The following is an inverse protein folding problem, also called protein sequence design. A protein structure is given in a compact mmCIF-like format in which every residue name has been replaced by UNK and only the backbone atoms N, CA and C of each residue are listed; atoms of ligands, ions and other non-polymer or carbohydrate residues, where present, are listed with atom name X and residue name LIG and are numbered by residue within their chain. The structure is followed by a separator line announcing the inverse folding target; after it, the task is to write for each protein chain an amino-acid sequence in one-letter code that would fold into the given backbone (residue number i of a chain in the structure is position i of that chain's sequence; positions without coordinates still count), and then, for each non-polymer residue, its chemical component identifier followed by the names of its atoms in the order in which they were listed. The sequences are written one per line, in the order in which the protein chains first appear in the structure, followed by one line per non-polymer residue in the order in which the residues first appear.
data_IF_251601444652
#
_entry.id   IF_251601444652
#
_cell.length_a   1.000
_cell.length_b   1.000
_cell.length_c   1.000
_cell.angle_alpha   90.00
_cell.angle_beta   90.00
_cell.angle_gamma   90.00
#
_symmetry.space_group_name_H-M   'P 1'
#
loop_
_entity.id
_entity.type
_entity.pdbx_description
1 polymer ?
#
# COMPACT_ATOMS: atom_id res chain seq x y z
N UNK A 1 3.07 -4.79 -4.45
CA UNK A 1 1.43 -3.86 -3.32
C UNK A 1 2.01 -3.72 -2.47
N UNK A 2 2.12 -2.58 -1.55
CA UNK A 2 2.34 -2.40 -0.11
C UNK A 2 0.87 -2.40 0.85
N UNK A 3 1.43 -3.26 1.80
CA UNK A 3 -0.21 -3.81 2.24
C UNK A 3 -0.20 -2.95 4.13
N UNK A 4 -1.02 -1.75 3.90
CA UNK A 4 -1.32 -1.00 5.35
C UNK A 4 -1.88 -1.26 6.08
N UNK A 5 -1.92 -1.35 7.85
CA UNK A 5 -2.68 -1.14 8.28
C UNK A 5 -3.62 -0.18 8.66
N UNK A 6 -4.45 0.29 9.25
CA UNK A 6 -5.27 1.28 9.60
C UNK A 6 -4.38 2.68 9.81
N UNK A 7 -3.53 2.49 10.61
CA UNK A 7 -2.24 3.42 10.80
C UNK A 7 -1.33 3.93 9.91
N UNK A 8 -1.38 2.99 8.85
CA UNK A 8 -0.36 2.90 7.68
C UNK A 8 1.10 2.27 8.10
N UNK A 9 0.99 1.52 8.87
CA UNK A 9 2.02 0.49 9.10
C UNK A 9 1.86 -0.46 7.64
N UNK A 10 3.42 -0.75 7.55
CA UNK A 10 3.35 -2.33 6.66
C UNK A 10 3.44 -3.62 6.79
N UNK A 11 2.28 -4.43 6.87
CA UNK A 11 2.12 -5.88 7.19
C UNK A 11 2.34 -6.44 5.98
N UNK A 12 3.38 -7.46 6.30
CA UNK A 12 3.80 -8.47 5.24
C UNK A 12 2.77 -9.69 5.27
N UNK A 13 2.19 -10.52 6.47
CA UNK A 13 1.15 -11.22 6.16
C UNK A 13 -0.13 -11.08 7.07
N UNK A 14 -0.86 -10.38 6.39
CA UNK A 14 -2.41 -9.72 7.20
C UNK A 14 -3.14 -11.11 7.30
N UNK A 15 -3.75 -11.30 8.42
CA UNK A 15 -4.60 -12.55 8.60
C UNK A 15 -5.71 -12.44 8.27
N UNK A 16 -6.24 -13.17 6.94
CA UNK A 16 -7.60 -12.82 6.40
C UNK A 16 -8.65 -13.83 7.20
N UNK A 17 -8.54 -13.96 7.90
CA UNK A 17 -9.69 -14.61 8.63
C UNK A 17 -10.38 -13.81 10.02
N UNK A 18 -9.28 -13.22 10.12
CA UNK A 18 -9.75 -11.60 10.77
C UNK A 18 -10.12 -10.50 10.41
N UNK A 19 -9.68 -10.27 8.73
CA UNK A 19 -9.62 -8.68 8.30
C UNK A 19 -10.18 -9.44 6.62
N UNK A 20 -9.95 -8.55 6.06
CA UNK A 20 -10.01 -8.53 4.47
C UNK A 20 -9.15 -7.35 4.36
N UNK A 21 -8.90 -7.23 2.62
CA UNK A 21 -7.81 -6.05 2.33
C UNK A 21 -8.88 -5.03 1.16
N UNK A 22 -8.89 -4.06 1.09
CA UNK A 22 -9.28 -3.18 0.87
C UNK A 22 -8.24 -2.57 -0.40
N UNK A 23 -8.66 -1.82 -1.98
CA UNK A 23 -7.11 -1.35 -2.44
C UNK A 23 -7.77 -0.37 -2.10
N UNK A 24 -6.81 1.08 -1.65
CA UNK A 24 -6.65 2.17 -1.27
C UNK A 24 -5.14 2.78 -2.36
N UNK A 25 -5.05 4.33 -1.62
CA UNK A 25 -4.10 5.46 -2.80
C UNK A 25 -3.39 6.21 -1.25
N UNK A 26 -1.95 5.73 -1.16
CA UNK A 26 -1.35 6.54 -0.48
C UNK A 26 -0.58 7.58 -1.03
N UNK A 27 -1.23 9.06 -0.16
CA UNK A 27 -0.68 10.23 -0.12
C UNK A 27 0.54 10.54 0.37
N UNK A 28 2.12 10.83 -0.26
CA UNK A 28 2.88 11.52 -0.18
C UNK A 28 3.34 12.88 -0.42
N UNK A 29 2.71 13.66 0.71
CA UNK A 29 3.52 14.96 0.36
C UNK A 29 4.51 15.34 0.14
N UNK A 30 5.37 16.11 -0.73
CA UNK A 30 6.89 16.71 -1.43
C UNK A 30 6.18 18.19 -1.40
N UNK A 31 6.54 18.84 0.19
CA UNK A 31 7.13 20.26 0.26
C UNK A 31 7.94 21.11 -1.21
N UNK A 32 7.29 22.44 -1.50
CA UNK A 32 8.66 23.44 -1.69
C UNK A 32 9.59 23.53 -1.67
N UNK A 33 10.54 23.59 -2.41
CA UNK A 33 11.91 23.45 -2.62
C UNK A 33 12.70 24.76 -3.21
N UNK A 34 12.56 25.74 -2.64
CA UNK A 34 13.38 27.06 -2.79
C UNK A 34 13.99 26.72 -3.92
N UNK A 35 14.71 27.75 -5.18
CA UNK A 35 15.70 27.95 -6.09
C UNK A 35 16.83 28.44 -5.37
N UNK A 36 17.89 28.19 -5.03
CA UNK A 36 19.00 28.54 -4.69
C UNK A 36 20.29 29.13 -5.90
N UNK A 37 21.00 29.97 -5.77
CA UNK A 37 21.58 30.53 -6.80
C UNK A 37 23.05 30.28 -6.29
N UNK A 38 24.03 29.47 -6.99
CA UNK A 38 25.25 29.22 -7.09
C UNK A 38 26.19 30.32 -6.38
N UNK A 39 26.83 29.95 -4.99
CA UNK A 39 27.56 30.93 -4.81
C UNK A 39 29.10 30.28 -4.74
N UNK A 40 29.89 31.53 -5.24
CA UNK A 40 30.96 31.17 -5.57
C UNK A 40 31.89 32.22 -5.88
N UNK A 41 33.47 32.50 -5.31
CA UNK A 41 34.26 33.30 -5.30
C UNK A 41 35.27 33.27 -6.44
N UNK A 42 35.84 33.72 -6.90
CA UNK A 42 37.09 34.43 -7.49
C UNK A 42 38.76 34.18 -6.79
N UNK A 43 39.48 32.69 -7.34
CA UNK A 43 40.83 32.22 -6.66
C UNK A 43 41.65 33.28 -7.67
N UNK A 44 42.82 33.76 -7.21
CA UNK A 44 44.02 34.05 -7.80
C UNK A 44 44.69 32.71 -8.02
N UNK A 45 45.01 32.34 -8.80
CA UNK A 45 46.04 31.01 -9.06
C UNK A 45 47.66 31.55 -9.20
N UNK A 46 47.73 32.54 -9.72
CA UNK A 46 49.11 32.79 -10.24
C UNK A 46 48.94 34.57 -10.54
N UNK A 47 50.05 34.80 -10.13
CA UNK A 47 50.05 36.53 -10.85
C UNK A 47 51.22 36.70 -11.64
N UNK A 48 51.22 37.73 -12.07
CA UNK A 48 52.48 37.52 -13.18
C UNK A 48 53.11 39.22 -13.35
N UNK A 49 54.42 39.09 -12.96
CA UNK A 49 55.47 40.60 -13.12
C UNK A 49 54.86 42.25 -13.90
N UNK A 50 54.31 41.13 -14.88
CA UNK A 50 53.89 42.39 -15.72
C UNK A 50 52.05 43.01 -15.17
N UNK A 51 51.22 42.18 -14.25
CA UNK A 51 50.40 42.21 -13.36
C UNK A 51 49.02 41.98 -14.11
N UNK A 52 49.60 40.72 -14.99
CA UNK A 52 48.11 39.91 -15.22
C UNK A 52 48.25 38.71 -14.27
N UNK A 53 46.51 38.44 -14.23
CA UNK A 53 46.32 36.87 -13.45
C UNK A 53 45.91 35.96 -13.63
N UNK A 54 45.94 35.11 -13.41
CA UNK A 54 45.33 33.74 -13.90
C UNK A 54 43.95 33.64 -12.34
N UNK A 55 43.16 33.25 -12.88
CA UNK A 55 41.67 33.15 -12.08
C UNK A 55 41.18 31.94 -11.89
N UNK A 56 40.58 31.32 -11.26
CA UNK A 56 39.41 30.28 -11.03
C UNK A 56 38.49 30.98 -10.24
N UNK A 57 37.19 30.21 -10.83
CA UNK A 57 36.03 30.31 -10.33
C UNK A 57 35.88 28.93 -9.05
N UNK A 58 36.03 29.03 -8.07
CA UNK A 58 35.45 27.79 -7.25
C UNK A 58 34.26 28.39 -6.52
N UNK A 59 33.46 27.20 -6.55
CA UNK A 59 32.24 27.13 -6.36
C UNK A 59 32.25 26.87 -4.75
N UNK A 60 31.31 27.21 -3.96
CA UNK A 60 31.36 27.38 -2.53
C UNK A 60 30.19 26.57 -2.09
N UNK A 61 28.77 26.62 -2.93
CA UNK A 61 27.52 26.68 -2.45
C UNK A 61 26.92 26.02 -4.32
N UNK A 62 26.74 24.82 -4.30
CA UNK A 62 26.36 24.43 -5.63
C UNK A 62 24.69 24.97 -5.75
N UNK A 63 23.82 25.58 -7.27
CA UNK A 63 22.63 25.76 -7.79
C UNK A 63 21.98 24.70 -6.78
N UNK A 64 20.55 24.98 -6.05
CA UNK A 64 19.45 24.02 -6.26
C UNK A 64 18.60 24.43 -7.05
N UNK A 65 18.34 23.58 -7.92
CA UNK A 65 16.97 23.83 -8.68
C UNK A 65 15.58 24.04 -7.94
N UNK A 66 14.87 25.10 -7.94
CA UNK A 66 13.51 25.13 -7.16
C UNK A 66 12.49 24.45 -8.20
N UNK A 67 11.86 23.11 -6.97
CA UNK A 67 10.48 22.19 -7.46
C UNK A 67 9.33 23.22 -6.61
N UNK A 68 7.88 23.20 -7.06
CA UNK A 68 7.17 23.16 -6.63
C UNK A 68 6.47 21.91 -5.60
N UNK A 69 5.57 22.15 -4.59
CA UNK A 69 4.96 21.32 -3.93
C UNK A 69 4.53 20.31 -5.11
N UNK A 70 4.40 19.22 -4.73
CA UNK A 70 3.63 18.02 -5.29
C UNK A 70 3.21 16.81 -4.69
N UNK A 71 2.34 16.35 -4.96
CA UNK A 71 1.99 15.01 -4.33
C UNK A 71 2.18 13.70 -5.07
N UNK A 72 2.64 12.71 -4.57
CA UNK A 72 3.09 11.64 -5.34
C UNK A 72 2.23 10.87 -4.52
N UNK A 73 1.64 9.43 -5.44
CA UNK A 73 0.33 8.69 -5.28
C UNK A 73 0.65 7.11 -5.41
N UNK A 74 0.90 6.53 -4.35
CA UNK A 74 0.78 4.85 -4.58
C UNK A 74 -0.30 3.90 -4.59
N UNK A 75 -0.21 3.09 -5.39
CA UNK A 75 -1.62 2.14 -4.79
C UNK A 75 -1.45 0.96 -3.81
N UNK A 76 -2.18 0.75 -2.92
CA UNK A 76 -1.63 0.28 -1.75
C UNK A 76 -2.99 -0.80 -1.51
N UNK A 77 -2.96 -2.01 -0.73
CA UNK A 77 -3.88 -2.67 -0.09
C UNK A 77 -4.14 -1.92 1.71
N UNK A 78 -4.93 -2.10 2.01
CA UNK A 78 -5.38 -1.26 3.25
C UNK A 78 -6.29 -2.68 4.16
N UNK A 79 -5.81 -3.27 5.25
CA UNK A 79 -6.11 -4.18 5.45
C UNK A 79 -6.99 -3.80 7.30
N UNK A 80 -8.53 -4.08 6.39
CA UNK A 80 -9.32 -3.89 7.54
C UNK A 80 -9.83 -4.71 8.55
N UNK A 81 -9.32 -5.06 9.78
CA UNK A 81 -10.26 -6.21 10.46
C UNK A 81 -11.69 -6.03 10.54
N UNK A 82 -11.82 -7.37 10.69
CA UNK A 82 -13.10 -7.60 10.99
C UNK A 82 -14.09 -7.45 12.31
N UNK A 83 -14.94 -6.58 12.27
CA UNK A 83 -15.89 -6.68 13.84
C UNK A 83 -16.59 -8.16 13.82
N UNK A 84 -17.02 -7.44 15.41
CA UNK A 84 -17.03 -8.65 16.55
C UNK A 84 -18.92 -9.13 15.07
N UNK A 85 -19.27 -8.16 14.96
CA UNK A 85 -20.73 -8.81 14.48
C UNK A 85 -20.15 -9.43 12.79
N UNK A 86 -19.50 -9.33 12.01
CA UNK A 86 -19.30 -9.42 10.91
C UNK A 86 -18.63 -11.27 11.22
N UNK A 87 -17.43 -11.01 12.13
CA UNK A 87 -17.18 -12.56 12.79
C UNK A 87 -18.17 -13.38 12.52
N UNK A 88 -19.29 -13.19 13.36
CA UNK A 88 -20.51 -13.73 13.71
C UNK A 88 -21.44 -14.24 12.57
N UNK A 89 -21.25 -13.19 11.91
CA UNK A 89 -21.95 -13.61 10.83
C UNK A 89 -21.81 -14.28 10.10
N UNK A 90 -19.72 -14.48 9.72
CA UNK A 90 -19.15 -15.16 8.90
C UNK A 90 -19.11 -16.52 9.34
N UNK A 91 -19.06 -16.97 11.08
CA UNK A 91 -19.50 -18.24 11.40
C UNK A 91 -20.80 -18.62 10.95
N UNK A 92 -21.66 -17.91 11.83
CA UNK A 92 -23.36 -18.20 10.96
C UNK A 92 -23.55 -18.91 9.09
N UNK A 93 -22.95 -18.40 8.81
CA UNK A 93 -22.80 -18.67 7.04
C UNK A 93 -21.92 -19.99 6.78
N UNK A 94 -20.89 -19.78 7.96
CA UNK A 94 -19.64 -21.40 7.62
C UNK A 94 -20.64 -22.48 8.22
N UNK A 95 -21.74 -22.12 8.87
CA UNK A 95 -22.51 -22.81 9.96
C UNK A 95 -23.92 -23.23 8.84
N UNK A 96 -24.45 -22.36 8.02
CA UNK A 96 -25.19 -22.97 7.49
C UNK A 96 -25.28 -23.85 6.34
N UNK A 97 -25.86 -24.91 6.34
CA UNK A 97 -25.79 -26.15 5.21
C UNK A 97 -25.88 -25.18 3.89
N UNK A 98 -25.50 -25.82 2.66
CA UNK A 98 -25.26 -25.16 1.63
C UNK A 98 -26.59 -25.56 0.69
N UNK A 99 -27.29 -25.05 -0.25
CA UNK A 99 -28.32 -25.68 -0.76
C UNK A 99 -27.94 -27.16 -1.62
N UNK A 100 -26.28 -27.35 -1.88
CA UNK A 100 -26.47 -28.52 -1.92
C UNK A 100 -26.63 -29.57 -1.45
N UNK A 101 -25.73 -29.44 -0.05
CA UNK A 101 -25.70 -30.57 1.11
C UNK A 101 -27.03 -30.34 1.11
N UNK A 102 -27.94 -29.68 1.35
CA UNK A 102 -29.19 -29.44 1.86
C UNK A 102 -30.44 -30.54 0.90
N UNK A 103 -29.89 -30.21 -0.61
CA UNK A 103 -30.39 -31.76 -1.82
C UNK A 103 -29.88 -32.42 -1.89
N UNK A 104 -28.40 -32.99 -1.42
CA UNK A 104 -27.90 -33.95 -1.24
C UNK A 104 -29.20 -34.92 -0.07
N UNK A 105 -28.93 -34.19 1.16
CA UNK A 105 -29.69 -35.06 1.86
C UNK A 105 -31.33 -35.45 2.03
N UNK A 106 -32.01 -34.31 1.01
CA UNK A 106 -33.50 -34.50 0.70
C UNK A 106 -33.34 -36.02 -0.33
N UNK A 107 -32.57 -36.05 -1.24
CA UNK A 107 -31.98 -37.23 -2.14
C UNK A 107 -32.16 -38.61 -1.54
N UNK A 108 -31.04 -38.21 -0.75
CA UNK A 108 -30.57 -40.01 0.04
C UNK A 108 -32.34 -39.99 1.40
N UNK A 109 -32.54 -38.77 1.52
CA UNK A 109 -34.08 -39.58 2.54
C UNK A 109 -35.19 -39.91 1.28
N UNK A 110 -35.07 -39.78 -0.05
CA UNK A 110 -36.49 -39.78 -0.78
C UNK A 110 -35.38 -41.22 -1.27
N UNK A 111 -34.56 -41.94 -1.58
CA UNK A 111 -33.77 -43.12 -1.72
C UNK A 111 -34.17 -43.85 -0.56
N UNK A 112 -33.41 -43.57 0.64
CA UNK A 112 -34.04 -44.55 1.88
C UNK A 112 -35.64 -44.66 1.99
N UNK A 113 -36.35 -43.79 1.70
CA UNK A 113 -38.16 -43.93 1.26
C UNK A 113 -38.30 -45.24 0.31
N UNK A 114 -37.54 -45.07 -0.85
CA UNK A 114 -37.71 -45.69 -2.21
C UNK A 114 -37.83 -47.61 -1.84
N UNK A 115 -36.53 -47.39 -1.05
CA UNK A 115 -35.75 -48.52 -0.67
C UNK A 115 -36.33 -49.12 0.73
N UNK A 116 -36.57 -48.52 1.82
CA UNK A 116 -37.33 -48.78 2.97
C UNK A 116 -39.19 -48.90 2.58
N UNK A 117 -39.65 -49.29 1.23
CA UNK A 117 -41.00 -48.80 0.92
C UNK A 117 -41.49 -51.21 0.82
N UNK A 118 -40.36 -52.19 0.77
CA UNK A 118 -40.72 -53.29 0.07
C UNK A 118 -40.64 -54.19 1.58
N UNK A 119 -40.72 -53.67 2.51
CA UNK A 119 -40.67 -54.64 4.31
C UNK A 119 -42.04 -54.56 4.36
N UNK A 120 -43.26 -54.98 3.63
CA UNK A 120 -45.02 -55.45 4.43
C UNK A 120 -45.38 -56.25 3.40
#
# INVERSE_FOLDING_TARGET
MKILDQQGNEILNPDLEKGHLESDKLTIHHDAVAAVAEQSHIEVIKEYSNGGKDVEKVVDVPAVVGHDAYDEYEDIERYIPYTAEELTAIEKQKNTPTLESRVAALEEMQLAQIMGGDEA
#
